data_IF_979146523404
#
_entry.id   IF_979146523404
#
_cell.length_a   1.000
_cell.length_b   1.000
_cell.length_c   1.000
_cell.angle_alpha   90.00
_cell.angle_beta   90.00
_cell.angle_gamma   90.00
#
_symmetry.space_group_name_H-M   'P 1'
#
loop_
_entity.id
_entity.type
_entity.pdbx_description
1 polymer ?
#
# COMPACT_ATOMS: atom_id res chain seq x y z
N UNK A 1 2.12 8.48 5.35
CA UNK A 1 2.71 9.57 4.63
C UNK A 1 2.17 10.00 3.43
N UNK A 2 2.52 9.32 2.62
CA UNK A 2 2.03 10.04 1.47
C UNK A 2 0.64 10.81 1.62
N UNK A 3 -0.66 9.96 1.81
CA UNK A 3 -1.52 10.48 2.24
C UNK A 3 -1.89 11.92 2.64
N UNK A 4 -0.99 11.89 3.92
CA UNK A 4 -1.04 12.36 4.66
C UNK A 4 -0.40 14.68 3.99
N UNK A 5 0.82 13.84 3.49
CA UNK A 5 1.62 15.05 2.98
C UNK A 5 0.69 15.32 1.69
N UNK A 6 0.28 14.94 0.58
CA UNK A 6 -0.71 15.53 -0.15
C UNK A 6 -1.83 16.04 0.27
N UNK A 7 -2.45 15.63 1.78
CA UNK A 7 -3.48 16.51 2.26
C UNK A 7 -3.07 18.13 2.44
N UNK A 8 -1.65 17.58 3.00
CA UNK A 8 -1.21 19.28 3.87
C UNK A 8 -0.60 19.83 2.91
N UNK A 9 -0.28 19.11 1.36
CA UNK A 9 0.32 20.23 0.23
C UNK A 9 -1.15 20.98 0.11
N UNK A 10 -2.30 20.47 -0.51
CA UNK A 10 -3.17 20.55 -1.00
C UNK A 10 -3.84 22.07 -0.19
N UNK A 11 -3.81 21.36 1.29
CA UNK A 11 -4.51 22.52 2.44
C UNK A 11 -3.53 23.56 1.80
N UNK A 12 -1.88 23.86 2.53
CA UNK A 12 -1.80 24.96 1.94
C UNK A 12 -1.94 25.94 0.92
N UNK A 13 -1.99 25.07 0.08
CA UNK A 13 -2.55 25.63 -1.47
C UNK A 13 -3.89 26.14 -1.45
N UNK A 14 -4.74 25.70 -1.49
CA UNK A 14 -5.82 26.32 -0.75
C UNK A 14 -6.05 27.37 -0.01
N UNK A 15 -5.31 27.21 1.16
CA UNK A 15 -5.52 28.40 2.02
C UNK A 15 -4.61 30.06 1.46
N UNK A 16 -3.39 29.68 0.46
CA UNK A 16 -2.88 30.48 -0.76
C UNK A 16 -3.72 31.40 -1.34
N UNK A 17 -5.16 30.78 -1.66
CA UNK A 17 -6.34 31.50 -2.94
C UNK A 17 -6.87 32.37 -1.66
N UNK A 18 -7.16 33.92 -2.50
CA UNK A 18 -8.15 34.36 -1.65
C UNK A 18 -9.04 34.82 -2.66
N UNK A 19 -10.32 34.64 -2.37
CA UNK A 19 -11.51 35.52 -3.52
C UNK A 19 -11.51 37.33 -3.17
N UNK A 20 -11.07 37.61 -4.35
CA UNK A 20 -11.03 38.80 -4.78
C UNK A 20 -11.85 39.03 -5.80
N UNK A 21 -12.81 39.71 -5.87
CA UNK A 21 -13.69 40.88 -6.32
C UNK A 21 -13.41 42.29 -6.30
N UNK A 22 -13.63 42.91 -8.12
CA UNK A 22 -13.63 44.63 -8.05
C UNK A 22 -15.09 44.91 -7.94
N UNK A 23 -16.33 44.53 -7.80
CA UNK A 23 -17.53 44.80 -7.51
C UNK A 23 -18.12 43.82 -6.13
N UNK A 24 -19.28 44.67 -6.05
CA UNK A 24 -20.50 43.72 -4.89
C UNK A 24 -20.65 42.41 -6.11
N UNK A 25 -20.43 41.05 -5.14
CA UNK A 25 -20.83 40.35 -5.86
C UNK A 25 -22.20 39.87 -5.22
N UNK A 26 -23.23 39.37 -6.23
CA UNK A 26 -24.51 38.84 -5.92
C UNK A 26 -24.23 37.33 -4.91
N UNK A 27 -24.84 37.40 -3.80
CA UNK A 27 -24.72 36.22 -3.07
C UNK A 27 -25.22 34.50 -3.53
N UNK A 28 -25.35 34.67 -4.99
CA UNK A 28 -25.74 33.31 -5.83
C UNK A 28 -24.43 32.96 -6.14
N UNK A 29 -23.55 34.25 -7.06
CA UNK A 29 -22.46 33.97 -7.74
C UNK A 29 -21.80 33.80 -6.49
N UNK A 30 -21.19 34.47 -5.88
CA UNK A 30 -20.42 34.26 -4.69
C UNK A 30 -20.73 32.47 -3.87
N UNK A 31 -21.60 32.22 -3.67
CA UNK A 31 -21.68 30.81 -3.34
C UNK A 31 -21.78 29.34 -4.37
N UNK A 32 -22.25 29.81 -5.72
CA UNK A 32 -21.67 28.96 -6.84
C UNK A 32 -20.06 28.90 -7.24
N UNK A 33 -19.42 29.93 -6.84
CA UNK A 33 -17.59 30.24 -6.56
C UNK A 33 -17.52 29.55 -6.07
N UNK A 34 -17.48 29.67 -4.44
CA UNK A 34 -17.08 28.57 -3.23
C UNK A 34 -17.30 27.50 -3.28
N UNK A 35 -18.56 26.82 -3.80
CA UNK A 35 -18.51 25.30 -4.70
C UNK A 35 -17.59 24.71 -5.51
N UNK A 36 -18.04 25.48 -6.28
CA UNK A 36 -16.82 25.57 -7.76
C UNK A 36 -15.27 25.27 -7.44
N UNK A 37 -14.58 26.03 -5.74
CA UNK A 37 -13.62 26.62 -5.65
C UNK A 37 -13.08 25.13 -4.66
N UNK A 38 -14.15 24.53 -3.78
CA UNK A 38 -14.01 23.69 -2.84
C UNK A 38 -14.32 22.39 -3.30
N UNK A 39 -14.87 22.33 -4.82
CA UNK A 39 -14.77 20.72 -5.07
C UNK A 39 -13.96 20.66 -6.45
N UNK A 40 -13.31 21.60 -6.72
CA UNK A 40 -11.90 21.80 -7.41
C UNK A 40 -10.54 20.97 -6.63
N UNK A 41 -10.79 21.87 -5.63
CA UNK A 41 -9.72 21.25 -4.42
C UNK A 41 -10.47 20.12 -3.81
N UNK A 42 -11.15 19.31 -3.96
CA UNK A 42 -11.21 18.00 -3.54
C UNK A 42 -11.10 17.35 -4.69
N UNK A 43 -11.40 17.44 -6.04
CA UNK A 43 -10.88 16.37 -6.97
C UNK A 43 -9.01 16.83 -7.23
N UNK A 44 -8.49 17.34 -6.63
CA UNK A 44 -7.17 17.92 -7.22
C UNK A 44 -6.70 16.88 -6.17
N UNK A 45 -7.22 16.88 -4.91
CA UNK A 45 -6.13 16.34 -3.75
C UNK A 45 -6.47 14.71 -4.77
N UNK A 46 -7.72 14.07 -4.76
CA UNK A 46 -7.48 12.68 -5.35
C UNK A 46 -6.74 12.80 -6.25
N UNK A 47 -6.61 13.38 -7.06
CA UNK A 47 -5.74 13.24 -8.69
C UNK A 47 -4.09 13.21 -8.11
N UNK A 48 -3.74 14.07 -7.44
CA UNK A 48 -2.57 14.16 -7.19
C UNK A 48 -1.80 12.79 -6.43
N UNK A 49 -2.96 12.61 -5.12
CA UNK A 49 -2.50 11.34 -4.48
C UNK A 49 -2.55 10.23 -5.86
N UNK A 50 -3.45 10.03 -6.50
CA UNK A 50 -3.45 8.73 -7.87
C UNK A 50 -2.32 9.07 -8.44
N UNK A 51 -2.02 10.03 -8.84
CA UNK A 51 -1.06 10.53 -9.62
C UNK A 51 0.74 9.67 -9.04
N UNK A 52 0.57 10.60 -7.73
CA UNK A 52 1.75 10.17 -7.06
C UNK A 52 2.26 8.60 -6.51
N UNK A 53 0.82 8.42 -6.52
CA UNK A 53 0.54 6.17 -6.24
C UNK A 53 1.23 6.05 -7.48
N UNK A 54 0.59 6.17 -8.71
CA UNK A 54 0.68 5.57 -9.97
C UNK A 54 2.38 5.26 -10.31
N UNK A 55 2.57 6.83 -9.93
CA UNK A 55 4.20 7.05 -10.73
C UNK A 55 5.13 6.14 -9.87
N UNK A 56 4.60 6.29 -8.11
CA UNK A 56 5.59 5.52 -7.17
C UNK A 56 5.81 3.76 -7.76
N UNK A 57 4.48 2.79 -8.44
CA UNK A 57 3.77 2.02 -8.86
C UNK A 57 5.13 1.65 -9.56
N UNK A 58 4.82 2.54 -10.85
CA UNK A 58 5.56 2.72 -12.46
C UNK A 58 6.93 2.45 -12.26
N UNK A 59 7.62 3.66 -11.84
CA UNK A 59 8.59 3.70 -11.00
C UNK A 59 9.71 2.63 -10.35
N UNK A 60 9.49 2.11 -9.48
CA UNK A 60 9.38 1.11 -8.32
C UNK A 60 9.54 0.02 -9.49
N UNK A 61 8.77 -0.09 -10.47
CA UNK A 61 8.59 -1.61 -12.06
C UNK A 61 9.85 -1.65 -12.61
N UNK A 62 9.18 -0.13 -12.93
CA UNK A 62 10.49 -0.38 -14.24
C UNK A 62 11.73 -0.10 -14.04
N UNK A 63 12.09 0.64 -12.77
CA UNK A 63 13.80 0.92 -12.24
C UNK A 63 14.20 -1.17 -11.66
N UNK A 64 13.52 -2.18 -12.26
CA UNK A 64 13.22 -3.43 -11.51
C UNK A 64 13.98 -3.30 -9.59
N UNK A 65 13.46 -2.57 -9.21
CA UNK A 65 14.42 -2.34 -7.67
C UNK A 65 14.30 -3.25 -6.97
N UNK A 66 14.96 -3.78 -6.34
CA UNK A 66 15.14 -4.68 -5.40
C UNK A 66 14.61 -4.21 -3.88
N UNK A 67 13.51 -4.77 -3.88
CA UNK A 67 13.20 -4.58 -2.58
C UNK A 67 13.48 -5.16 -0.90
N UNK A 68 13.63 -4.65 -0.23
CA UNK A 68 14.58 -5.30 1.19
C UNK A 68 14.26 -6.34 1.54
N UNK A 69 13.47 -6.69 1.10
CA UNK A 69 12.91 -7.91 1.32
C UNK A 69 13.01 -9.14 0.41
N UNK A 70 13.45 -8.98 -0.63
CA UNK A 70 13.59 -9.46 -1.84
C UNK A 70 12.55 -10.72 -2.18
N UNK A 71 11.07 -9.66 -2.31
CA UNK A 71 9.84 -10.82 -2.84
C UNK A 71 9.74 -10.33 -4.40
N UNK A 72 10.48 -9.53 -4.75
CA UNK A 72 10.59 -9.38 -6.08
C UNK A 72 11.81 -10.15 -6.81
N UNK A 73 12.97 -10.33 -6.13
CA UNK A 73 13.92 -11.33 -7.05
C UNK A 73 15.00 -11.65 -5.89
N UNK A 74 15.64 -13.06 -6.13
CA UNK A 74 16.11 -13.76 -5.37
C UNK A 74 17.46 -13.69 -5.43
N UNK A 75 18.58 -13.15 -4.90
CA UNK A 75 19.72 -13.11 -5.57
C UNK A 75 20.69 -14.11 -5.47
N UNK A 76 21.24 -15.30 -6.12
CA UNK A 76 22.56 -16.08 -6.04
C UNK A 76 23.73 -15.74 -6.32
N UNK A 77 24.25 -16.49 -5.49
CA UNK A 77 26.26 -15.61 -5.97
C UNK A 77 26.46 -17.56 -6.83
N UNK A 78 27.56 -17.13 -7.38
CA UNK A 78 28.70 -18.76 -7.90
C UNK A 78 29.88 -18.39 -7.73
N UNK A 79 30.24 -18.92 -7.80
CA UNK A 79 31.86 -19.53 -8.00
C UNK A 79 32.66 -19.17 -8.80
N UNK A 80 32.02 -17.60 -9.54
CA UNK A 80 32.67 -17.10 -10.64
C UNK A 80 33.20 -15.59 -9.65
N UNK A 81 32.32 -15.21 -8.53
CA UNK A 81 32.19 -14.32 -7.77
C UNK A 81 31.34 -13.26 -8.39
N UNK A 82 29.97 -13.65 -9.45
CA UNK A 82 29.40 -13.39 -9.80
C UNK A 82 28.04 -13.76 -9.31
N UNK A 83 26.93 -12.06 -9.20
CA UNK A 83 25.94 -12.31 -8.40
C UNK A 83 24.43 -12.09 -9.27
N UNK A 84 24.13 -13.34 -9.51
CA UNK A 84 22.70 -13.21 -10.04
C UNK A 84 21.49 -12.78 -9.45
N UNK A 85 20.16 -12.01 -9.85
CA UNK A 85 19.13 -11.49 -9.85
C UNK A 85 17.55 -12.59 -9.98
N UNK A 86 17.68 -13.30 -9.84
CA UNK A 86 16.58 -14.44 -10.50
C UNK A 86 15.04 -13.45 -9.87
N UNK A 87 14.05 -13.41 -11.19
CA UNK A 87 12.71 -12.84 -10.47
C UNK A 87 12.01 -13.64 -10.30
N UNK A 88 11.04 -13.55 -8.89
CA UNK A 88 10.37 -14.53 -8.18
C UNK A 88 8.62 -14.50 -8.94
N UNK A 89 8.20 -15.71 -8.47
CA UNK A 89 6.54 -15.96 -9.18
C UNK A 89 6.33 -16.61 -8.35
N UNK A 90 4.87 -16.01 -8.51
CA UNK A 90 3.39 -16.16 -7.26
C UNK A 90 2.43 -16.94 -8.46
N UNK A 91 1.97 -17.87 -8.38
CA UNK A 91 1.27 -18.94 -9.32
C UNK A 91 1.96 -18.42 -10.60
N UNK A 92 1.40 -18.40 -11.38
CA UNK A 92 1.55 -18.23 -12.88
C UNK A 92 1.73 -16.75 -13.21
N UNK A 93 2.22 -15.76 -12.35
CA UNK A 93 2.48 -14.74 -12.57
C UNK A 93 4.18 -14.23 -12.31
N UNK A 94 4.98 -13.77 -12.93
CA UNK A 94 6.40 -13.74 -12.32
C UNK A 94 6.83 -12.23 -12.45
N UNK A 95 7.50 -11.87 -12.04
CA UNK A 95 7.54 -10.61 -11.09
C UNK A 95 8.96 -9.58 -12.19
N UNK A 96 8.96 -10.36 -12.92
CA UNK A 96 9.52 -9.86 -14.28
C UNK A 96 8.60 -9.10 -15.13
N UNK A 97 7.71 -9.62 -15.18
CA UNK A 97 6.61 -9.42 -16.49
C UNK A 97 5.53 -8.54 -15.69
N UNK A 98 5.47 -8.46 -13.86
CA UNK A 98 4.57 -7.78 -13.66
C UNK A 98 4.46 -8.04 -12.31
N UNK A 99 4.54 -6.36 -11.43
CA UNK A 99 4.29 -6.38 -10.25
C UNK A 99 3.12 -6.58 -9.41
N UNK A 100 2.25 -6.62 -10.28
CA UNK A 100 1.28 -6.95 -9.59
C UNK A 100 0.77 -8.36 -9.10
N UNK A 101 2.12 -9.05 -9.22
CA UNK A 101 1.49 -11.02 -9.25
C UNK A 101 2.23 -10.43 -7.47
N UNK A 102 0.78 -11.29 -7.01
CA UNK A 102 0.61 -11.82 -5.91
C UNK A 102 -0.05 -13.29 -5.30
N UNK A 103 0.27 -13.71 -3.90
CA UNK A 103 -0.72 -14.75 -3.35
C UNK A 103 -1.08 -14.56 -2.17
N UNK A 104 -2.11 -15.42 -2.14
CA UNK A 104 -2.40 -15.40 -0.28
C UNK A 104 -1.36 -15.70 0.79
N UNK A 105 -1.27 -15.04 1.54
CA UNK A 105 -0.04 -15.03 2.33
C UNK A 105 0.33 -16.14 3.03
N UNK A 106 0.93 -17.59 2.78
CA UNK A 106 0.76 -18.59 3.68
C UNK A 106 2.19 -19.00 4.74
N UNK A 107 1.42 -19.31 5.84
CA UNK A 107 2.73 -20.43 6.36
C UNK A 107 2.75 -21.43 6.13
N UNK A 108 3.90 -22.07 6.33
CA UNK A 108 4.16 -23.64 5.55
C UNK A 108 5.58 -24.36 6.05
N UNK A 109 5.26 -25.72 6.51
CA UNK A 109 6.61 -26.24 6.88
C UNK A 109 7.60 -26.23 5.62
N UNK A 110 8.83 -25.87 6.32
CA UNK A 110 9.71 -25.64 6.06
C UNK A 110 10.41 -26.65 4.80
N UNK A 111 10.56 -27.91 5.64
CA UNK A 111 10.77 -29.37 5.33
C UNK A 111 9.35 -30.00 4.31
N UNK A 112 8.40 -30.14 4.58
CA UNK A 112 7.23 -30.96 4.10
C UNK A 112 6.83 -29.83 2.75
N UNK A 113 6.94 -28.43 2.85
CA UNK A 113 6.37 -27.60 2.11
C UNK A 113 5.23 -27.40 1.60
N UNK A 114 4.11 -28.60 2.83
CA UNK A 114 2.45 -28.19 3.51
C UNK A 114 2.57 -26.90 3.56
N UNK A 115 1.50 -25.97 3.36
CA UNK A 115 0.58 -24.96 4.02
C UNK A 115 -0.35 -25.38 5.18
N UNK A 116 0.52 -24.98 6.29
CA UNK A 116 -0.37 -25.15 8.01
C UNK A 116 -1.28 -24.14 8.05
N UNK A 117 -0.92 -22.54 7.54
CA UNK A 117 -2.00 -21.79 7.83
C UNK A 117 -2.10 -20.56 6.61
N UNK A 118 -3.27 -20.42 6.07
CA UNK A 118 -3.25 -19.10 5.31
C UNK A 118 -3.61 -18.07 6.09
N UNK A 119 -3.57 -17.04 5.82
CA UNK A 119 -3.57 -15.66 6.72
C UNK A 119 -4.82 -15.14 5.81
N UNK A 120 -5.83 -14.81 6.42
CA UNK A 120 -7.12 -14.36 5.75
C UNK A 120 -6.96 -12.87 5.57
N UNK A 121 -7.21 -12.71 4.12
CA UNK A 121 -7.01 -10.97 3.60
C UNK A 121 -5.46 -10.31 3.74
N UNK A 122 -4.33 -11.31 3.43
CA UNK A 122 -3.10 -10.70 3.69
C UNK A 122 -2.60 -11.46 2.52
N UNK A 123 -1.91 -10.29 1.26
CA UNK A 123 -1.12 -10.91 -0.10
C UNK A 123 0.02 -10.91 0.36
N UNK A 124 1.28 -11.89 -0.24
CA UNK A 124 2.25 -11.24 -0.44
C UNK A 124 2.92 -11.53 -1.98
N UNK A 125 3.66 -10.69 -2.41
CA UNK A 125 3.59 -10.11 -3.68
C UNK A 125 4.93 -9.61 -4.24
N UNK A 126 5.21 -9.35 -5.54
CA UNK A 126 6.52 -8.77 -6.17
C UNK A 126 7.08 -7.57 -5.01
N UNK A 127 5.76 -6.87 -5.25
CA UNK A 127 6.60 -5.18 -4.41
C UNK A 127 5.20 -5.35 -2.93
N UNK A 128 6.00 -4.37 -1.84
CA UNK A 128 4.89 -4.82 -0.69
C UNK A 128 3.85 -3.50 -0.69
N UNK A 129 3.53 -3.02 -1.56
CA UNK A 129 2.44 -1.67 -2.12
C UNK A 129 1.62 -2.18 -2.84
N UNK A 130 2.22 -3.54 -3.93
CA UNK A 130 0.91 -4.10 -4.49
C UNK A 130 0.53 -5.64 -4.03
N UNK A 131 1.02 -5.56 -3.11
CA UNK A 131 0.54 -6.61 -2.36
C UNK A 131 -0.63 -6.04 -1.22
N UNK A 132 0.08 -5.03 -0.46
CA UNK A 132 -0.74 -3.84 0.03
C UNK A 132 -1.93 -4.10 -0.60
N UNK A 133 -1.95 -3.14 -1.41
CA UNK A 133 -3.23 -3.00 -2.42
C UNK A 133 -4.08 -4.28 -2.60
N UNK A 134 -3.71 -4.94 -2.70
CA UNK A 134 -4.80 -6.26 -2.75
C UNK A 134 -4.81 -7.01 -1.31
N UNK A 135 -4.38 -6.62 -0.24
CA UNK A 135 -4.88 -7.34 0.92
C UNK A 135 -6.17 -6.36 1.60
N UNK A 136 -7.51 -7.34 1.87
CA UNK A 136 -8.08 -6.56 3.03
C UNK A 136 -7.76 -6.24 4.43
N UNK A 137 -6.64 -6.90 4.72
CA UNK A 137 -6.19 -6.81 5.94
C UNK A 137 -7.00 -7.65 6.94
N UNK A 138 -8.03 -8.39 6.38
CA UNK A 138 -9.18 -8.95 7.53
C UNK A 138 -8.15 -9.77 8.93
N UNK A 139 -7.30 -10.18 9.23
CA UNK A 139 -6.81 -11.02 9.65
C UNK A 139 -6.57 -9.67 11.01
N UNK A 140 -6.09 -8.85 10.52
CA UNK A 140 -5.86 -7.71 11.89
C UNK A 140 -6.68 -7.18 12.42
N UNK A 141 -8.25 -7.66 12.22
CA UNK A 141 -9.45 -7.74 12.88
C UNK A 141 -10.06 -9.01 13.71
N UNK A 142 -8.99 -9.84 13.70
CA UNK A 142 -9.81 -10.94 14.10
C UNK A 142 -8.90 -11.70 14.71
N UNK A 143 -8.78 -11.88 16.27
CA UNK A 143 -8.04 -12.18 17.47
C UNK A 143 -7.49 -13.63 17.26
N UNK A 144 -8.27 -14.69 16.47
CA UNK A 144 -8.09 -15.85 16.61
C UNK A 144 -7.09 -15.86 15.31
N UNK A 145 -7.05 -15.06 14.43
CA UNK A 145 -6.08 -15.01 13.60
C UNK A 145 -5.03 -14.49 13.94
N UNK A 146 -5.10 -13.75 14.55
CA UNK A 146 -3.71 -13.44 15.31
C UNK A 146 -2.85 -14.00 16.54
N UNK A 147 -3.88 -14.94 17.16
CA UNK A 147 -3.56 -15.86 18.08
C UNK A 147 -2.72 -16.91 17.16
N UNK A 148 -3.15 -17.52 15.62
CA UNK A 148 -2.60 -18.34 15.23
C UNK A 148 -1.76 -17.97 14.59
N UNK A 149 -1.53 -16.88 13.94
CA UNK A 149 -0.04 -16.48 13.37
C UNK A 149 1.00 -16.50 14.92
N UNK A 150 0.66 -15.48 15.57
CA UNK A 150 1.53 -15.67 17.10
C UNK A 150 1.41 -17.14 17.62
N UNK A 151 1.33 -18.46 17.38
CA UNK A 151 1.45 -19.67 17.20
C UNK A 151 2.75 -19.94 17.05
N UNK A 152 2.60 -19.41 15.60
CA UNK A 152 4.03 -20.58 14.82
C UNK A 152 5.45 -19.25 15.43
N UNK A 153 5.09 -18.19 15.99
CA UNK A 153 6.29 -17.62 16.60
C UNK A 153 6.64 -18.06 18.05
N UNK A 154 7.51 -18.79 18.12
CA UNK A 154 8.09 -19.53 19.32
C UNK A 154 9.20 -18.96 20.36
N UNK A 155 9.41 -18.30 21.27
CA UNK A 155 10.32 -18.36 22.54
C UNK A 155 11.17 -16.98 22.29
N UNK A 156 11.63 -16.68 20.78
CA UNK A 156 12.96 -15.80 21.13
C UNK A 156 12.36 -14.71 20.47
N UNK A 157 11.30 -14.25 19.86
CA UNK A 157 10.48 -13.35 19.02
C UNK A 157 9.19 -12.87 19.65
N UNK A 158 8.58 -12.34 20.21
CA UNK A 158 7.81 -12.41 20.77
C UNK A 158 6.95 -11.04 19.75
N UNK A 159 6.56 -10.95 19.38
CA UNK A 159 5.64 -9.85 18.17
C UNK A 159 4.31 -9.58 18.97
N UNK A 160 4.64 -8.66 19.89
CA UNK A 160 3.26 -7.98 20.74
C UNK A 160 2.39 -7.82 19.43
N UNK A 161 1.47 -8.34 19.44
CA UNK A 161 0.80 -8.56 18.05
C UNK A 161 -1.01 -8.24 18.74
N UNK A 162 -1.20 -6.79 18.50
CA UNK A 162 -2.80 -6.56 19.21
C UNK A 162 -3.63 -6.79 18.02
N UNK A 163 -4.55 -7.10 18.13
CA UNK A 163 -6.27 -7.08 17.29
C UNK A 163 -6.57 -5.52 17.17
N UNK A 164 -6.41 -5.07 15.83
CA UNK A 164 -6.83 -3.54 15.40
C UNK A 164 -8.54 -3.68 15.90
N UNK A 165 -8.97 -2.71 16.57
CA UNK A 165 -10.14 -2.16 17.01
C UNK A 165 -11.33 -1.65 15.77
N UNK A 166 -11.91 -2.59 15.64
CA UNK A 166 -13.18 -1.85 14.46
C UNK A 166 -13.89 -1.09 14.45
N UNK A 167 -13.79 -0.39 15.69
CA UNK A 167 -14.53 0.74 16.04
C UNK A 167 -13.81 2.22 16.18
N UNK A 168 -12.49 1.70 16.08
CA UNK A 168 -11.54 3.55 15.40
C UNK A 168 -11.49 2.80 13.77
N UNK A 169 -12.39 2.42 13.06
CA UNK A 169 -12.77 2.33 11.94
C UNK A 169 -13.57 3.61 11.75
N UNK A 170 -13.44 4.93 11.95
CA UNK A 170 -14.04 6.03 11.77
C UNK A 170 -14.57 5.98 10.15
N UNK A 171 -16.38 6.20 10.19
CA UNK A 171 -17.13 6.08 8.35
C UNK A 171 -16.24 7.42 7.98
N UNK A 172 -15.43 7.41 7.10
CA UNK A 172 -15.09 9.04 6.25
C UNK A 172 -16.47 9.13 5.21
#
# INVERSE_FOLDING_TARGET
>A
QLSTQTISNQLTQFYSSQYVSASVTPSEVFQTQTQAFVSQFTSSVTKDFILSLSTIRKTTQSNALLNGQLTNYYLSGDNSHDVYAYPLTYGDCGCKFSAVCSYELVIYNSSSKNVQFTVPGIYAGCYVIEALLQSNLQCFYNASCINEIQSYFTYYLSMNLTTLDTSLLVQF
#
